data_IF_386730127036
#
_entry.id   IF_386730127036
#
_cell.length_a   1.000
_cell.length_b   1.000
_cell.length_c   1.000
_cell.angle_alpha   90.00
_cell.angle_beta   90.00
_cell.angle_gamma   90.00
#
_symmetry.space_group_name_H-M   'P 1'
#
loop_
_entity.id
_entity.type
_entity.pdbx_description
1 polymer ?
#
# COMPACT_ATOMS: atom_id res chain seq x y z
N UNK A 1 74.64 -13.89 3.63
CA UNK A 1 73.52 -13.86 2.39
C UNK A 1 72.47 -14.60 2.39
N UNK A 2 71.68 -13.75 3.13
CA UNK A 2 70.17 -14.21 4.37
C UNK A 2 69.51 -13.26 3.87
N UNK A 3 69.80 -12.17 3.68
CA UNK A 3 68.97 -10.79 3.38
C UNK A 3 68.30 -10.55 2.60
N UNK A 4 68.00 -10.74 1.12
CA UNK A 4 67.66 -10.67 0.25
C UNK A 4 66.46 -11.83 -0.38
N UNK A 5 66.02 -12.60 0.66
CA UNK A 5 65.02 -13.15 0.60
C UNK A 5 63.91 -13.16 0.99
N UNK A 6 63.60 -12.16 2.59
CA UNK A 6 62.45 -11.73 2.89
C UNK A 6 61.72 -10.72 2.56
N UNK A 7 62.88 -9.60 1.45
CA UNK A 7 62.10 -8.84 0.47
C UNK A 7 60.69 -8.93 -0.35
N UNK A 8 61.06 -10.47 -0.96
CA UNK A 8 60.28 -11.06 -2.37
C UNK A 8 58.58 -11.67 -1.13
N UNK A 9 58.92 -12.28 -0.19
CA UNK A 9 57.31 -12.32 0.30
C UNK A 9 56.30 -11.87 0.69
N UNK A 10 56.66 -10.18 1.00
CA UNK A 10 55.93 -9.05 1.86
C UNK A 10 55.38 -8.61 0.62
N UNK A 11 56.21 -8.21 -0.84
CA UNK A 11 55.57 -8.33 -1.71
C UNK A 11 54.22 -8.84 -2.43
N UNK A 12 54.26 -9.79 -2.19
CA UNK A 12 52.85 -11.12 -2.64
C UNK A 12 51.47 -10.76 -1.80
N UNK A 13 52.01 -10.29 -0.47
CA UNK A 13 50.65 -10.40 -0.16
C UNK A 13 49.88 -9.33 0.06
N UNK A 14 50.30 -8.22 -0.96
CA UNK A 14 49.20 -7.06 -0.83
C UNK A 14 48.34 -7.14 -2.71
N UNK A 15 48.53 -7.87 -3.42
CA UNK A 15 47.82 -8.22 -4.32
C UNK A 15 46.20 -9.00 -4.15
N UNK A 16 46.18 -9.40 -3.11
CA UNK A 16 44.98 -9.77 -3.11
C UNK A 16 43.62 -9.33 -2.22
N UNK A 17 43.63 -7.44 -2.74
CA UNK A 17 42.53 -7.00 -2.57
C UNK A 17 41.67 -7.03 -3.10
N UNK A 18 40.24 -6.57 -3.64
CA UNK A 18 39.73 -6.71 -3.74
C UNK A 18 39.48 -7.63 -5.37
N UNK A 19 38.40 -8.75 -4.97
CA UNK A 19 37.65 -9.38 -5.43
C UNK A 19 36.48 -9.27 -4.81
N UNK A 20 35.68 -8.19 -5.70
CA UNK A 20 34.10 -7.86 -6.08
C UNK A 20 33.85 -8.68 -6.77
N UNK A 21 32.56 -9.19 -6.52
CA UNK A 21 31.78 -10.25 -6.65
C UNK A 21 31.60 -9.91 -7.76
N UNK A 22 31.92 -10.57 -8.58
CA UNK A 22 31.32 -10.27 -10.37
C UNK A 22 29.45 -10.81 -10.14
N UNK A 23 28.96 -10.55 -9.79
CA UNK A 23 26.99 -10.64 -9.96
C UNK A 23 27.04 -10.78 -11.12
N UNK A 24 27.23 -12.00 -12.07
CA UNK A 24 27.02 -12.37 -13.45
C UNK A 24 25.50 -12.98 -13.32
N UNK A 25 24.62 -11.69 -13.72
CA UNK A 25 23.27 -11.85 -13.98
C UNK A 25 22.84 -11.77 -15.73
N UNK A 26 23.98 -12.74 -16.21
CA UNK A 26 24.16 -13.17 -18.12
C UNK A 26 22.69 -14.14 -17.65
N UNK A 27 22.56 -14.86 -16.86
CA UNK A 27 21.51 -16.04 -17.33
C UNK A 27 20.85 -15.66 -16.70
N UNK A 28 20.49 -14.20 -16.19
CA UNK A 28 19.28 -14.02 -15.07
C UNK A 28 19.03 -14.79 -13.62
N UNK A 29 18.00 -14.30 -12.85
CA UNK A 29 17.64 -14.93 -11.66
C UNK A 29 16.39 -15.72 -12.12
N UNK A 30 15.61 -16.63 -11.17
CA UNK A 30 14.99 -17.46 -11.25
C UNK A 30 13.99 -16.57 -10.27
N UNK A 31 12.68 -16.53 -10.93
CA UNK A 31 11.46 -15.46 -10.47
C UNK A 31 11.09 -17.21 -8.98
N UNK A 32 11.02 -16.30 -7.62
CA UNK A 32 10.17 -17.50 -6.66
C UNK A 32 9.31 -16.42 -6.02
N UNK A 33 7.79 -17.32 -6.38
CA UNK A 33 6.57 -16.60 -5.82
C UNK A 33 6.87 -16.75 -4.07
N UNK A 34 6.54 -15.57 -3.66
CA UNK A 34 6.75 -15.63 -2.35
C UNK A 34 5.05 -15.45 -1.68
N UNK A 35 4.58 -16.02 -0.34
CA UNK A 35 3.60 -15.46 -0.23
C UNK A 35 3.06 -14.25 0.55
N UNK A 36 2.09 -13.31 0.12
CA UNK A 36 2.51 -12.20 0.48
C UNK A 36 2.19 -11.64 2.16
N UNK A 37 1.18 -12.59 2.78
CA UNK A 37 1.23 -12.99 3.93
C UNK A 37 2.46 -13.59 5.35
N UNK A 38 3.33 -13.90 4.54
CA UNK A 38 4.80 -14.56 4.98
C UNK A 38 5.59 -13.52 5.25
N UNK A 39 6.47 -13.16 6.72
CA UNK A 39 7.60 -12.65 6.91
C UNK A 39 8.30 -12.56 6.06
N UNK A 40 9.36 -11.90 4.80
CA UNK A 40 9.79 -12.65 4.30
C UNK A 40 11.44 -12.39 4.96
N UNK A 41 12.53 -12.98 5.02
CA UNK A 41 13.69 -12.85 5.70
C UNK A 41 14.90 -12.02 4.80
N UNK A 42 13.98 -11.65 3.45
CA UNK A 42 14.42 -11.08 2.16
C UNK A 42 14.36 -9.26 2.49
N UNK A 43 13.76 -8.87 2.96
CA UNK A 43 13.47 -7.42 2.52
C UNK A 43 14.81 -6.59 2.95
N UNK A 44 14.95 -5.82 2.35
CA UNK A 44 15.69 -5.19 1.91
C UNK A 44 15.91 -3.55 1.92
N UNK A 45 15.01 -3.16 2.67
CA UNK A 45 14.61 -1.94 2.69
C UNK A 45 13.92 -1.34 3.58
N UNK A 46 13.97 0.33 4.02
CA UNK A 46 12.95 0.76 4.62
C UNK A 46 11.57 1.34 3.87
N UNK A 47 11.11 0.96 3.51
CA UNK A 47 9.72 1.09 2.43
C UNK A 47 8.48 0.56 3.08
N UNK A 48 7.89 0.92 2.27
CA UNK A 48 6.15 0.27 2.22
C UNK A 48 6.30 -1.13 1.58
N UNK A 49 6.19 -2.21 2.39
CA UNK A 49 5.93 -3.37 1.62
C UNK A 49 4.49 -4.25 1.88
N UNK A 50 4.58 -5.27 1.06
CA UNK A 50 3.59 -5.99 0.86
C UNK A 50 3.17 -6.49 2.30
N UNK A 51 3.88 -6.92 3.07
CA UNK A 51 3.24 -7.28 4.69
C UNK A 51 2.71 -6.16 5.24
N UNK A 52 3.49 -4.84 5.44
CA UNK A 52 3.06 -3.93 6.20
C UNK A 52 1.26 -3.43 5.53
N UNK A 53 1.35 -3.50 3.83
CA UNK A 53 -0.67 -3.44 3.41
C UNK A 53 -1.13 -4.08 3.76
N UNK A 54 -1.05 -5.71 3.89
CA UNK A 54 -1.53 -6.86 4.78
C UNK A 54 -1.76 -6.76 5.87
N UNK A 55 -0.87 -6.78 7.15
CA UNK A 55 -1.26 -5.82 8.47
C UNK A 55 -1.81 -5.61 8.45
N UNK A 56 -2.18 -3.80 8.30
CA UNK A 56 -2.54 -2.42 8.27
C UNK A 56 -3.66 -2.89 7.56
N UNK A 57 -4.33 -3.23 6.53
CA UNK A 57 -5.84 -3.41 5.91
C UNK A 57 -6.36 -4.03 6.64
N UNK A 58 -6.10 -5.31 7.17
CA UNK A 58 -6.41 -6.22 8.42
C UNK A 58 -6.75 -5.14 9.22
N UNK A 59 -5.63 -4.80 10.46
CA UNK A 59 -6.20 -3.97 11.23
C UNK A 59 -7.48 -2.76 11.46
N UNK A 60 -7.59 -2.49 10.21
CA UNK A 60 -8.35 -1.35 9.66
C UNK A 60 -9.83 -2.12 9.64
N UNK A 61 -9.69 -3.30 8.99
CA UNK A 61 -11.43 -3.56 8.70
C UNK A 61 -11.87 -4.19 9.83
N UNK A 62 -11.15 -4.97 10.76
CA UNK A 62 -11.50 -4.47 12.38
C UNK A 62 -11.96 -3.82 12.84
N UNK A 63 -11.18 -3.08 12.82
CA UNK A 63 -11.52 -1.77 13.80
C UNK A 63 -13.18 -1.27 13.06
N UNK A 64 -12.55 -0.57 11.98
CA UNK A 64 -14.18 -0.29 10.88
C UNK A 64 -15.62 -1.23 11.44
N UNK A 65 -15.74 -2.65 11.48
CA UNK A 65 -16.14 -3.09 11.79
C UNK A 65 -17.12 -3.23 13.15
N UNK A 66 -16.06 -3.12 14.10
CA UNK A 66 -16.27 -3.00 15.54
C UNK A 66 -16.94 -1.62 15.83
N UNK A 67 -17.07 -0.54 14.72
CA UNK A 67 -17.09 0.69 15.06
C UNK A 67 -19.29 0.77 14.67
N UNK A 68 -19.74 0.99 15.84
CA UNK A 68 -21.12 1.03 15.50
C UNK A 68 -21.57 1.80 15.14
N UNK A 69 -21.24 3.40 15.17
CA UNK A 69 -21.39 4.77 13.86
C UNK A 69 -21.54 4.05 12.41
N UNK A 70 -20.84 2.88 12.21
CA UNK A 70 -20.82 2.46 10.54
C UNK A 70 -21.28 1.04 10.58
N UNK A 71 -20.57 0.25 11.10
CA UNK A 71 -21.13 -0.93 10.85
C UNK A 71 -22.63 -1.42 11.80
N UNK A 72 -22.40 -0.94 12.67
CA UNK A 72 -23.95 -1.44 13.51
C UNK A 72 -25.08 -0.64 13.58
N UNK A 73 -25.80 0.25 12.31
CA UNK A 73 -26.09 1.32 11.87
C UNK A 73 -27.52 -0.29 10.77
N UNK A 74 -29.20 0.29 11.41
CA UNK A 74 -29.53 -0.43 10.58
C UNK A 74 -29.99 -0.63 9.44
N UNK A 75 -29.63 0.44 8.72
CA UNK A 75 -29.86 0.56 7.40
C UNK A 75 -28.33 0.60 7.02
N UNK A 76 -27.57 -0.33 6.12
CA UNK A 76 -26.46 -0.33 5.53
C UNK A 76 -26.01 0.76 5.23
N UNK A 77 -25.00 1.74 5.75
CA UNK A 77 -24.56 3.24 5.14
C UNK A 77 -23.50 3.11 3.65
N UNK A 78 -23.50 3.69 2.82
CA UNK A 78 -23.24 3.45 1.58
C UNK A 78 -21.60 4.15 1.67
N UNK A 79 -20.37 3.65 1.47
CA UNK A 79 -19.20 4.00 1.71
C UNK A 79 -18.48 4.25 -0.22
N UNK A 80 -17.80 5.51 -0.04
CA UNK A 80 -17.13 5.51 -1.11
C UNK A 80 -15.55 5.01 -0.77
N UNK A 81 -14.56 4.31 -1.44
CA UNK A 81 -13.23 3.64 -0.79
C UNK A 81 -12.36 3.92 -2.33
N UNK A 82 -11.91 4.90 -2.75
CA UNK A 82 -10.81 5.23 -3.76
C UNK A 82 -9.99 6.10 -2.88
N UNK A 83 -9.06 6.09 -4.17
CA UNK A 83 -7.49 6.85 -4.17
C UNK A 83 -7.49 8.50 -4.50
N UNK A 84 -8.92 8.56 -4.38
CA UNK A 84 -8.77 10.44 -5.07
C UNK A 84 -8.36 11.22 -3.36
N UNK A 85 -9.07 11.29 -2.54
CA UNK A 85 -8.46 11.71 -1.06
C UNK A 85 -7.73 11.21 -0.36
N UNK A 86 -6.56 10.43 -1.52
CA UNK A 86 -5.57 9.43 -0.50
C UNK A 86 -4.63 10.25 -0.94
N UNK A 87 -3.63 10.67 0.03
CA UNK A 87 -2.44 11.95 -0.37
C UNK A 87 -1.39 10.75 0.11
N UNK A 88 -0.10 11.09 -0.98
CA UNK A 88 1.40 9.95 -0.42
C UNK A 88 2.58 11.78 -0.43
N UNK A 89 2.62 11.79 0.93
CA UNK A 89 3.62 13.04 1.22
C UNK A 89 4.88 12.27 1.57
N UNK A 90 4.82 10.84 1.69
CA UNK A 90 6.12 10.33 2.06
C UNK A 90 6.96 10.69 1.01
N UNK A 91 8.46 10.08 1.61
CA UNK A 91 9.95 10.63 0.54
C UNK A 91 9.70 8.78 -0.38
N UNK A 92 8.87 7.92 -0.26
CA UNK A 92 8.89 6.86 -0.96
C UNK A 92 7.71 7.11 -1.98
N UNK A 93 8.25 6.27 -3.60
CA UNK A 93 6.86 6.25 -4.02
C UNK A 93 6.11 4.95 -3.98
N UNK A 94 4.48 5.49 -3.46
CA UNK A 94 3.45 4.29 -3.23
C UNK A 94 2.39 4.32 -4.47
N UNK A 95 2.00 3.12 -5.16
CA UNK A 95 0.68 3.07 -5.33
C UNK A 95 -0.04 3.11 -4.70
N UNK A 96 -1.13 4.32 -4.04
CA UNK A 96 -2.03 4.77 -3.13
C UNK A 96 -3.41 3.33 -3.50
N UNK A 97 -3.64 3.44 -5.22
CA UNK A 97 -4.77 2.06 -5.58
C UNK A 97 -4.34 0.88 -5.03
N UNK A 98 -3.32 0.66 -4.69
CA UNK A 98 -3.02 -0.54 -4.29
C UNK A 98 -3.46 -1.04 -2.54
N UNK A 99 -3.53 0.22 -1.63
CA UNK A 99 -3.83 0.50 -0.31
C UNK A 99 -5.10 0.63 -0.51
N UNK A 100 -6.05 1.56 -1.21
CA UNK A 100 -7.69 1.55 -1.26
C UNK A 100 -8.41 0.48 -1.95
N UNK A 101 -7.72 0.03 -2.71
CA UNK A 101 -8.51 -1.45 -3.54
C UNK A 101 -8.19 -2.72 -2.52
N UNK A 102 -7.31 -3.05 -2.39
CA UNK A 102 -7.04 -3.80 -1.15
C UNK A 102 -7.96 -3.57 0.12
N UNK A 103 -8.29 -2.67 0.58
CA UNK A 103 -8.95 -2.48 1.48
C UNK A 103 -10.47 -2.49 1.23
N UNK A 104 -10.90 -1.94 -0.20
CA UNK A 104 -12.37 -2.00 -0.40
C UNK A 104 -12.76 -3.29 -0.57
N UNK A 105 -11.67 -4.23 -1.22
CA UNK A 105 -12.10 -5.55 -1.47
C UNK A 105 -12.77 -6.33 -0.04
N UNK A 106 -11.59 -6.68 0.73
CA UNK A 106 -11.34 -7.34 1.99
C UNK A 106 -12.23 -6.30 2.76
N UNK A 107 -12.24 -5.20 2.93
CA UNK A 107 -13.97 -4.89 3.65
C UNK A 107 -15.17 -4.84 3.24
N UNK A 108 -15.46 -5.23 1.26
CA UNK A 108 -16.65 -5.63 1.41
C UNK A 108 -16.98 -6.70 1.60
N UNK A 109 -15.25 -7.45 1.32
CA UNK A 109 -16.16 -9.74 1.44
C UNK A 109 -15.92 -9.25 3.33
N UNK A 110 -15.71 -8.96 4.15
CA UNK A 110 -15.56 -8.64 5.68
C UNK A 110 -16.86 -8.47 6.08
N UNK A 111 -17.41 -7.40 5.47
CA UNK A 111 -18.61 -6.86 5.96
C UNK A 111 -19.91 -7.44 5.88
N UNK A 112 -20.28 -8.21 5.11
CA UNK A 112 -21.30 -9.24 4.60
C UNK A 112 -22.55 -8.77 4.49
N UNK A 113 -22.87 -7.57 3.97
CA UNK A 113 -23.71 -6.44 3.64
C UNK A 113 -24.12 -5.38 4.76
N UNK A 114 -23.24 -5.37 5.93
CA UNK A 114 -23.41 -4.64 6.88
C UNK A 114 -22.94 -2.83 6.39
N UNK A 115 -22.09 -3.07 4.86
CA UNK A 115 -21.96 -1.67 4.66
C UNK A 115 -22.55 -2.19 3.18
N UNK A 116 -22.09 -0.56 2.66
CA UNK A 116 -22.51 -1.05 0.89
C UNK A 116 -21.45 -0.31 0.27
N UNK A 117 -20.94 -0.36 -0.81
CA UNK A 117 -19.77 0.17 -1.34
C UNK A 117 -20.18 0.71 -2.78
N UNK A 118 -19.96 2.07 -3.45
CA UNK A 118 -20.23 3.29 -4.13
C UNK A 118 -18.86 3.15 -5.13
N UNK A 119 -18.92 2.01 -6.23
CA UNK A 119 -17.93 2.43 -6.92
C UNK A 119 -17.86 3.57 -7.73
N UNK A 120 -16.98 5.12 -7.53
CA UNK A 120 -17.39 6.10 -7.97
C UNK A 120 -16.48 6.38 -9.43
N UNK A 121 -15.12 5.45 -8.83
CA UNK A 121 -14.56 5.17 -10.01
C UNK A 121 -14.66 4.57 -11.54
N UNK A 122 -15.74 3.81 -11.09
CA UNK A 122 -16.44 3.51 -12.55
C UNK A 122 -17.45 4.08 -12.79
N UNK A 123 -17.69 5.35 -12.44
CA UNK A 123 -18.58 6.13 -12.73
C UNK A 123 -19.24 6.15 -14.57
N UNK A 124 -18.26 6.59 -15.17
CA UNK A 124 -18.36 6.47 -16.88
C UNK A 124 -18.62 5.01 -17.31
N UNK A 125 -18.27 3.97 -17.11
CA UNK A 125 -18.87 2.68 -17.38
C UNK A 125 -20.25 2.43 -17.20
N UNK A 126 -20.76 3.00 -16.08
CA UNK A 126 -21.87 3.27 -15.77
C UNK A 126 -23.02 4.10 -16.72
N UNK A 127 -22.27 5.05 -16.78
CA UNK A 127 -22.59 6.41 -17.15
C UNK A 127 -23.58 5.54 -19.09
N UNK A 128 -22.30 5.15 -19.46
CA UNK A 128 -22.60 4.57 -20.96
C UNK A 128 -23.34 3.42 -20.71
N UNK A 129 -23.16 2.97 -19.88
CA UNK A 129 -24.04 1.40 -19.84
C UNK A 129 -25.58 1.99 -19.57
N UNK A 130 -26.04 2.69 -18.54
CA UNK A 130 -27.23 3.65 -18.93
C UNK A 130 -28.10 4.14 -19.43
N UNK A 131 -26.72 4.47 -20.77
CA UNK A 131 -27.06 5.56 -21.90
C UNK A 131 -27.89 4.31 -23.09
N UNK A 132 -26.90 3.50 -23.12
CA UNK A 132 -27.09 1.94 -24.43
C UNK A 132 -28.78 1.68 -23.46
N UNK A 133 -28.89 1.56 -22.12
CA UNK A 133 -30.15 0.98 -22.13
C UNK A 133 -31.73 1.37 -22.34
N UNK A 134 -31.15 3.21 -22.23
CA UNK A 134 -32.47 3.88 -22.46
C UNK A 134 -32.37 4.59 -24.21
N UNK A 135 -31.36 4.23 -24.68
CA UNK A 135 -31.26 4.30 -26.15
C UNK A 135 -31.72 2.94 -26.83
N UNK A 136 -32.21 2.02 -26.17
CA UNK A 136 -32.72 0.70 -26.66
C UNK A 136 -31.76 -0.36 -27.18
N UNK A 137 -30.28 -0.11 -27.18
CA UNK A 137 -29.28 -0.68 -27.61
C UNK A 137 -29.31 -2.20 -26.82
N UNK A 138 -29.90 -2.26 -25.78
CA UNK A 138 -30.22 -3.49 -24.89
C UNK A 138 -31.19 -3.67 -24.29
N UNK A 139 -30.95 -4.92 -23.72
CA UNK A 139 -32.86 -5.41 -23.19
C UNK A 139 -33.34 -4.52 -22.33
N UNK A 140 -34.26 -4.22 -22.19
CA UNK A 140 -35.44 -3.84 -21.58
C UNK A 140 -35.42 -4.09 -20.02
N UNK A 141 -34.96 -5.96 -19.48
CA UNK A 141 -35.07 -5.92 -17.81
C UNK A 141 -34.57 -5.27 -17.29
N UNK A 142 -33.27 -4.88 -17.69
CA UNK A 142 -32.58 -4.29 -17.00
C UNK A 142 -32.61 -2.48 -16.41
N UNK A 143 -33.30 -2.35 -17.37
CA UNK A 143 -34.12 -0.84 -17.24
C UNK A 143 -34.54 -0.22 -15.56
N UNK A 144 -34.10 0.54 -14.43
CA UNK A 144 -34.27 0.98 -13.47
C UNK A 144 -34.71 2.64 -13.98
N UNK A 145 -36.02 2.27 -12.92
CA UNK A 145 -36.98 3.62 -13.23
C UNK A 145 -36.08 5.08 -12.97
N UNK A 146 -35.23 5.06 -11.63
CA UNK A 146 -34.30 6.06 -10.69
C UNK A 146 -33.19 6.49 -12.26
N UNK A 147 -33.27 7.92 -12.34
CA UNK A 147 -31.63 8.51 -13.12
C UNK A 147 -31.22 8.80 -12.19
N UNK A 148 -31.27 9.06 -11.25
CA UNK A 148 -30.16 9.31 -10.27
C UNK A 148 -28.88 8.48 -9.44
N UNK A 149 -27.95 8.08 -9.59
CA UNK A 149 -27.01 7.43 -8.50
C UNK A 149 -26.78 7.35 -7.76
N UNK A 150 -26.37 6.24 -7.39
CA UNK A 150 -26.51 5.96 -5.76
C UNK A 150 -25.59 7.25 -5.05
N UNK A 151 -26.26 8.08 -3.97
CA UNK A 151 -25.15 8.88 -2.91
C UNK A 151 -25.16 7.65 -1.99
N UNK A 152 -23.69 8.80 -1.74
CA UNK A 152 -22.46 7.98 -0.37
C UNK A 152 -22.81 9.04 0.90
N UNK A 153 -22.93 8.11 2.17
CA UNK A 153 -23.07 8.76 3.82
C UNK A 153 -21.84 8.87 3.81
N UNK A 154 -20.57 7.70 3.45
CA UNK A 154 -19.15 8.37 3.96
C UNK A 154 -18.09 7.87 2.82
N UNK A 155 -16.93 9.23 2.68
CA UNK A 155 -15.96 8.67 1.97
C UNK A 155 -14.36 8.64 2.89
N UNK A 156 -13.76 7.56 2.05
CA UNK A 156 -12.46 8.05 2.58
C UNK A 156 -11.12 8.59 2.31
N UNK A 157 -10.97 9.20 3.41
CA UNK A 157 -9.71 10.22 3.37
C UNK A 157 -8.54 9.93 3.75
N UNK A 158 -7.26 9.85 3.42
CA UNK A 158 -5.61 9.88 4.38
C UNK A 158 -4.92 9.80 3.54
N UNK A 159 -3.44 9.63 4.61
CA UNK A 159 -2.42 10.75 3.93
C UNK A 159 -1.28 9.67 3.98
N UNK A 160 -0.54 9.14 3.79
CA UNK A 160 1.16 8.33 3.92
C UNK A 160 1.68 9.76 3.96
N UNK A 161 3.23 9.60 5.03
CA UNK A 161 3.84 10.73 5.88
C UNK A 161 5.09 9.63 6.04
N UNK A 162 6.40 9.95 5.76
CA UNK A 162 7.25 9.56 6.23
C UNK A 162 8.70 10.50 6.78
N UNK A 163 9.13 9.95 8.12
CA UNK A 163 10.60 11.17 8.88
C UNK A 163 11.54 9.82 8.52
N UNK A 164 12.48 10.54 8.03
CA UNK A 164 13.93 10.03 7.44
C UNK A 164 14.83 10.55 8.08
N UNK A 165 15.88 9.34 9.22
CA UNK A 165 16.84 9.71 9.91
C UNK A 165 17.99 8.75 9.75
N UNK A 166 18.98 9.61 9.01
CA UNK A 166 20.63 9.14 9.06
C UNK A 166 21.60 8.75 9.58
N UNK A 167 22.20 7.71 9.89
CA UNK A 167 23.37 7.50 10.98
C UNK A 167 24.67 7.80 9.91
N UNK A 168 25.31 8.90 9.97
CA UNK A 168 26.35 9.13 8.91
C UNK A 168 27.88 7.96 9.99
N UNK A 169 27.99 8.03 11.16
CA UNK A 169 28.56 6.94 12.33
C UNK A 169 28.34 5.85 11.59
N UNK A 170 27.13 4.86 11.50
CA UNK A 170 26.24 3.46 11.43
C UNK A 170 26.68 3.59 9.92
N UNK A 171 26.59 4.46 8.79
CA UNK A 171 25.46 3.69 7.49
C UNK A 171 24.36 3.54 7.75
N UNK A 172 23.59 4.20 8.83
CA UNK A 172 22.61 3.13 8.74
C UNK A 172 21.37 4.25 8.15
N UNK A 173 20.24 3.91 7.57
CA UNK A 173 19.22 4.67 7.22
C UNK A 173 17.70 4.18 8.23
N UNK A 174 17.34 5.35 9.11
CA UNK A 174 16.03 4.56 9.47
C UNK A 174 14.70 5.23 8.87
N UNK A 175 14.13 4.85 8.65
CA UNK A 175 12.57 5.82 8.06
C UNK A 175 11.32 5.17 8.88
N UNK A 176 10.62 6.21 9.66
CA UNK A 176 9.37 6.07 10.11
C UNK A 176 7.99 5.94 9.42
N UNK A 177 7.57 5.39 8.99
CA UNK A 177 5.57 5.59 8.57
C UNK A 177 4.83 5.57 9.05
N UNK A 178 4.44 6.80 8.60
CA UNK A 178 2.82 7.27 9.45
C UNK A 178 2.14 7.02 8.28
N UNK A 179 0.74 6.17 8.16
CA UNK A 179 -0.35 5.91 7.13
C UNK A 179 -1.81 5.99 7.75
N UNK A 180 -2.32 7.41 7.92
CA UNK A 180 -3.98 7.85 8.61
C UNK A 180 -4.60 7.45 7.29
N UNK A 181 -5.77 6.98 8.08
CA UNK A 181 -7.22 7.30 7.32
C UNK A 181 -8.16 7.42 8.10
N UNK A 182 -9.53 8.30 7.56
CA UNK A 182 -10.58 9.23 7.81
C UNK A 182 -11.86 8.11 7.21
N UNK A 183 -12.81 8.21 7.90
CA UNK A 183 -14.19 8.01 7.21
C UNK A 183 -14.86 9.56 7.56
N UNK A 184 -15.14 10.28 6.36
CA UNK A 184 -15.93 11.00 6.05
C UNK A 184 -17.37 11.05 6.19
N UNK A 185 -17.77 11.87 7.01
CA UNK A 185 -19.70 11.74 6.92
C UNK A 185 -19.67 13.30 5.91
N UNK A 186 -20.17 12.68 4.95
CA UNK A 186 -20.21 13.56 3.55
C UNK A 186 -21.64 14.89 3.45
N UNK A 187 -22.79 14.54 4.82
CA UNK A 187 -23.42 15.39 5.00
C UNK A 187 -23.14 16.50 6.00
N UNK A 188 -22.29 15.89 6.91
CA UNK A 188 -22.11 16.81 8.04
C UNK A 188 -20.52 17.35 8.26
N UNK A 189 -20.05 16.81 7.37
CA UNK A 189 -18.34 17.17 7.01
C UNK A 189 -17.41 16.71 8.61
N UNK A 190 -17.97 15.47 9.16
CA UNK A 190 -17.56 15.24 10.50
C UNK A 190 -16.20 13.93 10.50
N UNK A 191 -15.46 13.37 10.89
CA UNK A 191 -14.89 12.42 11.15
C UNK A 191 -15.80 11.31 11.71
N UNK A 192 -16.26 10.62 11.30
CA UNK A 192 -16.52 9.22 11.74
C UNK A 192 -16.15 7.99 12.25
N UNK A 193 -15.03 8.12 11.25
CA UNK A 193 -14.20 6.97 12.10
C UNK A 193 -12.07 7.35 11.46
N UNK A 194 -11.55 6.79 12.41
CA UNK A 194 -10.02 7.41 11.98
C UNK A 194 -8.81 6.28 12.79
N UNK A 195 -8.15 5.99 11.48
CA UNK A 195 -7.38 5.11 11.85
C UNK A 195 -5.97 5.61 11.50
N UNK A 196 -4.61 4.49 12.27
CA UNK A 196 -3.48 5.22 12.25
C UNK A 196 -2.69 3.58 12.30
N UNK A 197 -1.70 3.82 11.32
CA UNK A 197 -0.69 2.40 11.45
C UNK A 197 0.31 3.41 11.03
N UNK A 198 0.84 2.92 12.34
CA UNK A 198 2.67 3.32 12.18
C UNK A 198 3.57 2.27 12.16
N UNK A 199 4.89 2.37 11.77
CA UNK A 199 6.39 1.55 11.90
C UNK A 199 7.42 2.18 11.88
N UNK A 200 8.36 1.76 11.97
CA UNK A 200 9.48 2.06 11.71
C UNK A 200 10.78 0.88 11.08
N UNK A 201 11.03 0.93 10.09
CA UNK A 201 12.67 0.44 9.60
C UNK A 201 13.42 0.84 9.50
N UNK A 202 14.70 0.23 9.79
CA UNK A 202 16.59 0.83 9.57
C UNK A 202 16.74 -0.43 8.93
N UNK A 203 17.71 0.15 7.87
CA UNK A 203 18.57 -0.48 7.03
C UNK A 203 19.89 0.40 6.42
N UNK A 204 21.03 -0.91 6.50
CA UNK A 204 22.46 -0.35 5.63
C UNK A 204 21.63 0.49 4.55
N UNK A 205 22.58 1.82 4.30
CA UNK A 205 21.71 2.86 3.53
C UNK A 205 22.88 2.44 2.10
N UNK A 206 23.11 1.03 2.03
CA UNK A 206 23.48 0.48 0.48
C UNK A 206 22.77 0.35 -0.61
N UNK A 207 21.48 -0.01 -0.10
CA UNK A 207 20.36 -0.48 -0.64
C UNK A 207 19.23 0.75 -1.54
N UNK A 208 19.76 1.64 -2.52
CA UNK A 208 19.23 2.59 -3.27
C UNK A 208 17.93 1.76 -3.47
N UNK A 209 17.09 2.49 -2.86
CA UNK A 209 15.52 2.39 -3.33
C UNK A 209 14.72 3.99 -4.36
N UNK A 210 14.79 2.85 -5.66
CA UNK A 210 14.45 3.96 -6.99
C UNK A 210 12.87 3.99 -6.65
#
# INVERSE_FOLDING_TARGET
MTFKLFAGALAALILAGCATPNLDNSAGRAVVYQDVSTTSKRVAGVGVESQDVVSMTDRMIRDILATPQIAGRATPPRIIIDSEYFANDSSSRINKNLITDRLRIELNRAAQGRLVFVARHYGDMVSKEREAKRNGETDKGTVRATKAKAGADFRLGGRITSLDANSAASGTLSRYHQISFELIDLEYETIAWSGLFEFKKEAQDDVLYR
#
